data_IF_041592728813
#
_entry.id   IF_041592728813
#
_cell.length_a   1.000
_cell.length_b   1.000
_cell.length_c   1.000
_cell.angle_alpha   90.00
_cell.angle_beta   90.00
_cell.angle_gamma   90.00
#
_symmetry.space_group_name_H-M   'P 1'
#
loop_
_entity.id
_entity.type
_entity.pdbx_description
1 polymer ?
#
# COMPACT_ATOMS: atom_id res chain seq x y z
N UNK A 1 -10.24 -33.79 -8.81
CA UNK A 1 -9.39 -33.66 -7.60
C UNK A 1 -10.65 -32.48 -6.60
N UNK A 2 -10.76 -32.29 -5.13
CA UNK A 2 -11.65 -31.91 -4.70
C UNK A 2 -10.61 -30.50 -4.31
N UNK A 3 -11.21 -29.12 -4.24
CA UNK A 3 -10.31 -28.02 -4.21
C UNK A 3 -9.93 -28.32 -2.60
N UNK A 4 -9.14 -27.75 -2.59
CA UNK A 4 -8.28 -27.29 -1.44
C UNK A 4 -8.02 -25.92 -0.78
N UNK A 5 -8.05 -25.26 0.06
CA UNK A 5 -7.56 -23.85 0.18
C UNK A 5 -6.13 -23.83 1.13
N UNK A 6 -5.48 -22.83 0.74
CA UNK A 6 -4.79 -22.58 1.49
C UNK A 6 -5.33 -20.85 2.09
N UNK A 7 -5.20 -20.57 3.06
CA UNK A 7 -5.80 -18.91 3.69
C UNK A 7 -3.87 -18.42 4.28
N UNK A 8 -3.97 -18.11 3.60
CA UNK A 8 -2.44 -17.25 3.87
C UNK A 8 -2.09 -15.79 4.33
N UNK A 9 -1.34 -15.67 5.77
CA UNK A 9 -1.52 -14.60 6.37
C UNK A 9 -0.40 -13.98 7.19
N UNK A 10 -0.03 -13.26 6.11
CA UNK A 10 1.02 -12.50 6.41
C UNK A 10 1.24 -11.62 7.89
N UNK A 11 2.56 -12.30 8.47
CA UNK A 11 1.97 -11.96 10.29
C UNK A 11 4.05 -11.04 10.76
N UNK A 12 3.88 -10.37 11.44
CA UNK A 12 4.74 -10.09 12.57
C UNK A 12 4.43 -9.21 13.76
N UNK A 13 4.45 -9.78 14.92
CA UNK A 13 4.58 -9.15 16.07
C UNK A 13 2.93 -8.65 16.80
N UNK A 14 1.96 -9.48 16.17
CA UNK A 14 0.47 -9.40 16.46
C UNK A 14 0.07 -10.22 16.85
N UNK A 15 0.70 -10.92 18.16
CA UNK A 15 0.15 -12.17 18.86
C UNK A 15 -1.36 -11.66 19.27
N UNK A 16 -2.04 -10.65 19.89
CA UNK A 16 -3.64 -10.49 19.72
C UNK A 16 -4.57 -10.63 18.76
N UNK A 17 -3.98 -10.73 17.70
CA UNK A 17 -4.74 -10.71 16.35
C UNK A 17 -4.32 -12.02 16.21
N UNK A 18 -3.50 -12.80 16.14
CA UNK A 18 -3.18 -14.15 15.99
C UNK A 18 -4.27 -15.24 17.08
N UNK A 19 -4.12 -14.78 18.12
CA UNK A 19 -5.25 -15.55 18.76
C UNK A 19 -6.35 -15.45 19.09
N UNK A 20 -7.13 -14.44 18.39
CA UNK A 20 -8.21 -14.01 17.96
C UNK A 20 -8.71 -14.65 16.77
N UNK A 21 -8.14 -14.44 15.66
CA UNK A 21 -7.99 -14.00 13.86
C UNK A 21 -8.40 -16.22 13.90
N UNK A 22 -7.10 -17.28 14.55
CA UNK A 22 -7.13 -18.14 14.18
C UNK A 22 -8.46 -19.62 14.45
N UNK A 23 -8.78 -19.12 15.98
CA UNK A 23 -9.94 -19.36 16.38
C UNK A 23 -11.29 -18.87 15.57
N UNK A 24 -11.33 -17.96 15.53
CA UNK A 24 -12.80 -16.88 14.54
C UNK A 24 -12.68 -17.69 13.01
N UNK A 25 -11.60 -17.95 12.49
CA UNK A 25 -11.79 -18.97 11.01
C UNK A 25 -11.91 -20.16 11.36
N UNK A 26 -11.64 -20.76 12.50
CA UNK A 26 -12.02 -22.16 12.40
C UNK A 26 -13.59 -21.85 13.11
N UNK A 27 -13.87 -21.40 13.33
CA UNK A 27 -15.66 -21.66 13.85
C UNK A 27 -16.16 -21.01 13.03
N UNK A 28 -15.73 -20.03 11.79
CA UNK A 28 -16.51 -19.29 10.87
C UNK A 28 -16.76 -20.23 10.00
N UNK A 29 -15.57 -21.25 9.52
CA UNK A 29 -15.31 -22.46 8.39
C UNK A 29 -16.15 -23.57 8.85
N UNK A 30 -16.25 -24.34 9.81
CA UNK A 30 -16.26 -25.26 10.44
C UNK A 30 -17.86 -26.04 9.82
N UNK A 31 -18.38 -25.32 9.40
CA UNK A 31 -20.12 -25.74 8.61
C UNK A 31 -19.61 -25.30 6.92
N UNK A 32 -18.96 -24.66 6.67
CA UNK A 32 -18.79 -24.55 5.49
C UNK A 32 -17.74 -25.84 4.95
N UNK A 33 -18.39 -26.09 3.63
CA UNK A 33 -17.79 -27.53 3.17
C UNK A 33 -16.52 -27.29 2.61
N UNK A 34 -15.34 -26.81 3.49
CA UNK A 34 -14.36 -25.82 2.06
C UNK A 34 -13.14 -27.46 3.13
N UNK A 35 -12.50 -27.40 2.57
CA UNK A 35 -10.87 -28.14 3.34
C UNK A 35 -9.98 -27.15 2.48
N UNK A 36 -9.58 -26.67 3.98
CA UNK A 36 -8.60 -25.89 3.84
C UNK A 36 -7.70 -26.05 4.90
N UNK A 37 -6.37 -25.06 5.12
CA UNK A 37 -5.49 -24.77 5.88
C UNK A 37 -5.06 -23.55 5.95
N UNK A 38 -4.73 -23.04 7.55
CA UNK A 38 -4.10 -21.86 7.64
C UNK A 38 -2.77 -21.60 7.68
N UNK A 39 -1.96 -20.61 6.60
CA UNK A 39 -0.31 -20.58 7.20
C UNK A 39 0.03 -19.09 7.49
N UNK A 40 0.43 -19.11 8.29
CA UNK A 40 0.62 -17.56 9.10
C UNK A 40 2.63 -18.21 8.49
N UNK A 41 2.25 -16.52 7.82
CA UNK A 41 3.79 -16.51 7.27
C UNK A 41 4.30 -15.01 7.73
N UNK A 42 4.94 -16.19 8.75
CA UNK A 42 6.06 -14.86 10.41
C UNK A 42 7.06 -14.09 9.24
N UNK A 43 7.48 -12.90 9.69
CA UNK A 43 8.59 -12.31 8.68
C UNK A 43 9.59 -12.19 10.26
N UNK A 44 10.76 -12.85 10.23
CA UNK A 44 11.84 -13.02 11.28
C UNK A 44 12.82 -11.90 11.17
N UNK A 45 12.70 -11.02 10.11
CA UNK A 45 13.76 -10.12 10.22
C UNK A 45 13.55 -9.14 10.24
N UNK A 46 14.20 -8.40 10.56
CA UNK A 46 13.86 -7.06 11.58
C UNK A 46 13.13 -5.62 10.14
N UNK A 47 14.11 -6.23 8.75
CA UNK A 47 13.73 -5.14 7.52
C UNK A 47 12.35 -4.71 7.40
N UNK A 48 11.76 -3.85 7.39
CA UNK A 48 10.22 -3.12 6.79
C UNK A 48 9.27 -4.27 6.24
N UNK A 49 8.07 -4.27 6.98
CA UNK A 49 7.27 -5.46 6.50
C UNK A 49 7.38 -5.70 5.07
N UNK A 50 7.16 -6.74 4.32
CA UNK A 50 6.74 -7.62 3.11
C UNK A 50 6.04 -8.57 2.70
N UNK A 51 4.73 -7.72 2.90
CA UNK A 51 3.20 -8.14 2.41
C UNK A 51 3.48 -9.52 1.31
N UNK A 52 4.17 -8.89 -0.11
CA UNK A 52 3.88 -9.79 -1.14
C UNK A 52 4.80 -10.93 -1.32
N UNK A 53 6.11 -10.54 -0.36
CA UNK A 53 7.68 -11.89 -0.28
C UNK A 53 6.81 -12.94 0.44
N UNK A 54 6.03 -12.46 1.92
CA UNK A 54 5.59 -13.44 2.25
C UNK A 54 4.37 -14.54 1.98
N UNK A 55 3.72 -13.77 1.17
CA UNK A 55 2.41 -14.47 0.69
C UNK A 55 3.06 -15.48 -0.60
N UNK A 56 4.02 -14.91 -1.55
CA UNK A 56 4.84 -15.68 -2.50
C UNK A 56 5.32 -16.59 -1.94
N UNK A 57 6.21 -16.66 -0.88
CA UNK A 57 6.91 -17.54 0.20
C UNK A 57 6.32 -18.89 0.41
N UNK A 58 5.02 -18.52 1.02
CA UNK A 58 4.24 -19.63 1.43
C UNK A 58 3.64 -20.14 0.18
N UNK A 59 2.80 -19.44 -0.96
CA UNK A 59 2.21 -19.80 -1.80
C UNK A 59 3.31 -20.97 -2.79
N UNK A 60 4.81 -20.85 -3.19
CA UNK A 60 5.73 -21.73 -3.58
C UNK A 60 5.74 -22.47 -3.36
N UNK A 61 6.10 -23.22 -1.99
CA UNK A 61 6.07 -23.77 -0.96
C UNK A 61 5.21 -24.65 -0.42
N UNK A 62 4.11 -24.46 -0.96
CA UNK A 62 2.85 -25.46 -0.92
C UNK A 62 2.57 -26.15 -1.81
N UNK A 63 2.17 -27.67 -1.46
CA UNK A 63 2.01 -29.10 -2.62
C UNK A 63 1.26 -28.29 -3.55
N UNK A 64 0.73 -28.98 -4.59
CA UNK A 64 -0.31 -28.80 -5.50
C UNK A 64 -1.58 -29.50 -5.60
N UNK A 65 -2.08 -30.04 -4.09
CA UNK A 65 -3.02 -30.07 -3.49
C UNK A 65 -3.83 -29.18 -3.69
N UNK A 66 -3.11 -27.73 -2.79
CA UNK A 66 -3.54 -26.41 -2.69
C UNK A 66 -3.76 -25.73 -3.91
N UNK A 67 -5.48 -25.82 -4.48
CA UNK A 67 -5.34 -25.18 -5.90
C UNK A 67 -5.87 -23.64 -6.06
N UNK A 68 -6.06 -23.13 -4.60
CA UNK A 68 -6.50 -21.83 -4.91
C UNK A 68 -5.49 -21.10 -3.70
N UNK A 69 -6.17 -19.88 -3.52
CA UNK A 69 -5.07 -19.46 -2.25
C UNK A 69 -6.41 -18.13 -1.57
N UNK A 70 -6.26 -17.88 -0.53
CA UNK A 70 -6.90 -16.94 0.08
C UNK A 70 -5.74 -16.10 0.49
N UNK A 71 -5.16 -14.67 0.23
CA UNK A 71 -4.33 -13.73 1.03
C UNK A 71 -4.98 -12.99 2.06
N UNK A 72 -4.84 -12.83 3.05
CA UNK A 72 -5.82 -12.73 4.15
C UNK A 72 -4.99 -11.54 5.02
N UNK A 73 -5.68 -10.64 5.66
CA UNK A 73 -4.89 -9.78 6.60
C UNK A 73 -5.66 -10.53 8.01
N UNK A 74 -4.61 -10.82 9.02
CA UNK A 74 -4.68 -10.88 10.08
C UNK A 74 -5.67 -10.13 11.05
N UNK A 75 -6.18 -9.11 10.57
CA UNK A 75 -6.95 -8.10 11.14
C UNK A 75 -8.32 -8.05 10.61
N UNK A 76 -9.02 -8.76 9.84
CA UNK A 76 -9.94 -8.37 9.30
C UNK A 76 -10.42 -9.80 9.74
N UNK A 77 -12.09 -9.87 10.37
CA UNK A 77 -12.53 -11.22 10.67
C UNK A 77 -14.11 -11.19 9.60
N UNK A 78 -14.29 -12.45 9.20
CA UNK A 78 -15.51 -12.42 8.76
C UNK A 78 -16.90 -12.55 9.58
N UNK A 79 -17.74 -12.06 9.29
CA UNK A 79 -19.13 -12.00 9.73
C UNK A 79 -20.16 -12.11 9.75
N UNK A 80 -20.06 -12.23 7.95
CA UNK A 80 -21.32 -12.45 7.35
C UNK A 80 -21.06 -13.98 6.52
N UNK A 81 -22.29 -14.44 7.03
CA UNK A 81 -22.45 -16.03 6.21
C UNK A 81 -22.40 -15.73 4.68
N UNK A 82 -22.22 -14.65 4.02
CA UNK A 82 -21.89 -14.88 2.75
C UNK A 82 -21.01 -14.53 2.37
N UNK A 83 -19.94 -14.52 3.30
CA UNK A 83 -18.26 -14.38 2.88
C UNK A 83 -18.08 -16.18 2.69
N UNK A 84 -17.73 -15.96 1.41
CA UNK A 84 -18.01 -17.86 0.17
C UNK A 84 -16.44 -17.66 0.58
N UNK A 85 -15.69 -18.72 0.74
CA UNK A 85 -14.04 -19.43 0.57
C UNK A 85 -14.29 -20.40 -0.50
N UNK A 86 -15.39 -20.44 -0.65
CA UNK A 86 -14.76 -21.37 -1.99
C UNK A 86 -14.33 -21.12 -2.95
N UNK A 87 -13.95 -22.16 -4.08
CA UNK A 87 -13.00 -21.91 -4.85
C UNK A 87 -13.58 -20.89 -5.83
N UNK A 88 -13.02 -19.89 -6.32
CA UNK A 88 -13.11 -18.82 -7.50
C UNK A 88 -12.77 -19.58 -8.94
N UNK A 89 -12.98 -19.48 -9.65
CA UNK A 89 -13.46 -19.29 -11.30
C UNK A 89 -12.41 -18.09 -11.69
N UNK A 90 -12.33 -17.09 -11.25
CA UNK A 90 -11.72 -16.07 -11.54
C UNK A 90 -11.52 -15.28 -9.77
N UNK A 91 -10.44 -14.49 -10.08
CA UNK A 91 -10.36 -13.64 -8.63
C UNK A 91 -11.26 -12.88 -8.22
N UNK A 92 -11.26 -12.98 -6.69
CA UNK A 92 -12.09 -11.96 -6.17
C UNK A 92 -11.85 -11.70 -4.78
N UNK A 93 -12.29 -10.18 -4.60
CA UNK A 93 -12.15 -9.58 -3.77
C UNK A 93 -13.29 -9.62 -3.03
N UNK A 94 -12.81 -10.22 -1.50
CA UNK A 94 -14.30 -10.22 -0.70
C UNK A 94 -14.49 -9.30 0.45
N UNK A 95 -12.95 -8.63 0.59
CA UNK A 95 -13.11 -7.69 1.95
C UNK A 95 -14.08 -6.01 1.48
N UNK A 96 -15.15 -6.12 1.03
CA UNK A 96 -16.05 -4.87 0.13
C UNK A 96 -16.87 -4.16 1.40
N UNK A 97 -17.12 -4.98 2.08
CA UNK A 97 -18.09 -4.12 2.95
C UNK A 97 -17.30 -4.37 4.49
N UNK A 98 -16.54 -3.19 4.75
CA UNK A 98 -15.50 -3.34 6.03
C UNK A 98 -15.73 -2.08 6.96
N UNK A 99 -16.24 -2.48 8.59
CA UNK A 99 -16.59 -1.57 9.29
C UNK A 99 -15.64 0.16 9.08
N UNK A 100 -14.28 -0.47 9.32
CA UNK A 100 -13.43 0.62 9.21
C UNK A 100 -13.73 1.80 8.49
N UNK A 101 -14.45 1.22 7.14
CA UNK A 101 -14.37 2.32 6.07
C UNK A 101 -16.01 2.66 5.67
N UNK A 102 -16.81 2.52 6.57
CA UNK A 102 -17.95 2.99 6.61
C UNK A 102 -19.05 1.75 5.72
N UNK A 103 -18.56 0.60 5.95
CA UNK A 103 -18.68 -0.28 4.67
C UNK A 103 -19.46 -0.19 3.32
N UNK A 104 -17.79 0.39 2.95
CA UNK A 104 -17.85 0.86 1.76
C UNK A 104 -16.71 0.29 0.96
N UNK A 105 -16.46 -0.04 -0.43
CA UNK A 105 -14.97 0.14 -0.49
C UNK A 105 -14.14 1.34 -0.96
N UNK A 106 -13.11 1.83 -0.37
CA UNK A 106 -12.62 2.83 -0.20
C UNK A 106 -12.73 3.56 -1.39
N UNK A 107 -12.08 2.72 -2.36
CA UNK A 107 -11.78 3.64 -3.80
C UNK A 107 -12.55 2.17 -4.57
N UNK A 108 -12.89 2.10 -6.37
CA UNK A 108 -13.08 1.46 -7.26
C UNK A 108 -12.08 0.30 -7.35
N UNK A 109 -10.97 0.63 -7.17
CA UNK A 109 -9.47 -0.89 -7.39
C UNK A 109 -9.36 -1.09 -5.97
N UNK A 110 -9.92 -1.00 -5.29
CA UNK A 110 -9.41 -1.46 -3.89
C UNK A 110 -9.36 -2.94 -3.61
N UNK A 111 -8.46 -3.73 -3.59
CA UNK A 111 -8.01 -5.15 -3.93
C UNK A 111 -7.50 -5.90 -2.34
N UNK A 112 -7.38 -5.12 -1.24
CA UNK A 112 -6.87 -5.51 0.07
C UNK A 112 -7.73 -5.92 0.81
N UNK A 113 -7.15 -6.66 2.21
CA UNK A 113 -7.65 -7.34 3.28
C UNK A 113 -8.08 -8.69 2.79
N UNK A 114 -8.90 -9.26 2.08
CA UNK A 114 -9.39 -10.41 2.03
C UNK A 114 -9.27 -10.95 0.15
N UNK A 115 -8.46 -11.85 -0.64
CA UNK A 115 -8.83 -11.49 -1.95
C UNK A 115 -8.50 -13.64 -2.11
N UNK A 116 -9.48 -14.07 -2.79
CA UNK A 116 -9.53 -15.30 -3.16
C UNK A 116 -9.26 -15.29 -4.83
N UNK A 117 -8.14 -16.60 -4.82
CA UNK A 117 -7.43 -16.50 -6.66
C UNK A 117 -6.95 -17.60 -6.46
N UNK A 118 -7.72 -18.69 -7.82
CA UNK A 118 -7.13 -19.56 -8.19
C UNK A 118 -5.85 -20.07 -8.15
N UNK A 119 -5.12 -21.20 -8.32
CA UNK A 119 -3.69 -21.50 -8.42
C UNK A 119 -2.57 -20.63 -9.89
N UNK A 120 -3.75 -20.95 -10.91
CA UNK A 120 -3.14 -20.86 -11.90
C UNK A 120 -3.22 -19.14 -12.43
N UNK A 121 -4.13 -18.55 -12.02
CA UNK A 121 -4.35 -17.07 -11.78
C UNK A 121 -3.27 -16.38 -10.97
N UNK A 122 -3.28 -17.05 -10.45
CA UNK A 122 -2.00 -16.45 -9.55
C UNK A 122 -0.35 -16.36 -9.53
N UNK A 123 0.04 -18.09 -10.05
CA UNK A 123 1.01 -18.06 -11.22
C UNK A 123 1.37 -17.49 -12.17
N UNK A 124 0.49 -17.55 -13.10
CA UNK A 124 0.18 -16.79 -14.38
C UNK A 124 0.44 -14.66 -13.83
N UNK A 125 -0.14 -14.12 -13.02
CA UNK A 125 0.53 -13.00 -12.59
C UNK A 125 2.27 -12.94 -11.96
N UNK A 126 2.64 -13.72 -11.90
CA UNK A 126 3.66 -13.68 -11.27
C UNK A 126 3.57 -13.31 -10.00
N UNK A 127 2.42 -13.66 -8.94
CA UNK A 127 3.00 -13.49 -7.73
C UNK A 127 2.38 -11.81 -7.66
N UNK A 128 2.82 -11.52 -5.83
CA UNK A 128 2.70 -10.16 -5.58
C UNK A 128 4.05 -10.15 -5.81
N UNK A 129 4.48 -8.63 -6.08
CA UNK A 129 5.90 -8.07 -6.16
C UNK A 129 6.28 -7.91 -5.13
N UNK A 130 8.05 -8.55 -4.82
CA UNK A 130 8.87 -8.36 -3.58
C UNK A 130 9.26 -7.23 -3.77
N UNK A 131 8.44 -6.35 -4.21
CA UNK A 131 9.64 -4.87 -4.14
C UNK A 131 9.04 -3.99 -3.14
N UNK A 132 7.70 -4.07 -2.64
CA UNK A 132 6.95 -3.44 -1.64
C UNK A 132 7.15 -3.68 -0.24
N UNK A 133 7.61 -2.61 0.34
CA UNK A 133 8.21 -2.69 1.84
C UNK A 133 7.15 -1.47 2.59
N UNK A 134 6.94 -2.15 3.58
CA UNK A 134 5.76 -1.49 4.36
C UNK A 134 4.26 -1.41 3.71
N UNK A 135 3.17 -0.22 3.93
CA UNK A 135 2.01 -0.38 3.41
C UNK A 135 2.09 0.37 2.05
N UNK A 136 0.76 -0.47 1.26
CA UNK A 136 0.07 0.09 0.81
C UNK A 136 1.26 0.14 -1.02
N UNK A 137 -0.10 0.07 -1.34
CA UNK A 137 0.08 -0.53 -3.24
C UNK A 137 0.78 -1.79 -3.68
N UNK A 138 0.99 -3.00 -3.07
CA UNK A 138 1.33 -4.04 -3.13
C UNK A 138 -0.21 -4.62 -3.24
N UNK A 139 -0.99 -4.24 -3.45
CA UNK A 139 -2.71 -4.95 -3.76
C UNK A 139 -3.09 -4.30 -4.91
N UNK A 140 -2.98 -3.22 -5.37
CA UNK A 140 -3.00 -2.26 -6.42
C UNK A 140 -2.13 -3.00 -7.63
N UNK A 141 -0.47 -3.55 -7.51
CA UNK A 141 -0.20 -3.95 -8.29
C UNK A 141 -0.23 -5.54 -8.14
N UNK A 142 -0.55 -5.95 -7.38
CA UNK A 142 -1.21 -7.70 -7.48
C UNK A 142 -2.44 -7.45 -8.93
N UNK A 143 -3.49 -6.32 -8.34
CA UNK A 143 -4.75 -6.68 -9.14
C UNK A 143 -3.87 -6.05 -10.55
N UNK A 144 -3.58 -5.66 -11.14
CA UNK A 144 -3.10 -4.78 -12.24
C UNK A 144 -1.98 -5.93 -13.11
N UNK A 145 -1.06 -6.48 -12.20
CA UNK A 145 -0.35 -8.55 -12.72
C UNK A 145 -1.32 -8.92 -12.91
N UNK A 146 -2.75 -9.86 -12.43
CA UNK A 146 -4.08 -10.25 -12.72
C UNK A 146 -4.48 -9.77 -14.26
N UNK A 147 -5.00 -8.45 -13.89
CA UNK A 147 -5.63 -8.40 -15.43
C UNK A 147 -4.39 -8.03 -16.52
N UNK A 148 -3.36 -7.98 -16.56
CA UNK A 148 -2.41 -8.33 -17.63
C UNK A 148 -1.59 -9.58 -17.77
N UNK A 149 -2.44 -10.80 -17.07
CA UNK A 149 -1.86 -11.97 -17.67
C UNK A 149 -3.00 -12.75 -18.64
N UNK A 150 -3.95 -12.10 -18.08
CA UNK A 150 -5.28 -12.33 -18.53
C UNK A 150 -6.34 -12.82 -17.81
N UNK A 151 -6.38 -12.90 -16.58
CA UNK A 151 -7.33 -13.28 -15.91
C UNK A 151 -8.45 -12.17 -15.74
N UNK A 152 -9.82 -12.97 -16.05
CA UNK A 152 -10.87 -12.42 -15.71
C UNK A 152 -11.71 -11.49 -14.66
N UNK A 153 -11.98 -10.39 -14.33
CA UNK A 153 -12.15 -9.63 -13.39
C UNK A 153 -13.84 -8.83 -13.78
N UNK A 154 -14.12 -9.22 -13.86
CA UNK A 154 -15.45 -8.61 -14.24
C UNK A 154 -16.10 -8.46 -13.08
N UNK A 155 -15.96 -9.47 -12.13
CA UNK A 155 -16.67 -9.22 -10.76
C UNK A 155 -16.10 -9.22 -9.74
N UNK A 156 -14.70 -8.56 -9.66
CA UNK A 156 -13.89 -8.71 -8.45
C UNK A 156 -14.38 -8.28 -7.04
N UNK A 157 -15.05 -7.68 -7.24
CA UNK A 157 -15.80 -7.45 -5.87
C UNK A 157 -16.71 -8.17 -5.85
N UNK A 158 -16.57 -9.08 -4.88
CA UNK A 158 -18.23 -9.63 -3.92
C UNK A 158 -18.95 -9.01 -2.95
N UNK A 159 -19.53 -8.09 -3.71
CA UNK A 159 -20.21 -7.22 -2.70
C UNK A 159 -21.33 -7.68 -1.91
N UNK A 160 -21.38 -7.12 -0.63
CA UNK A 160 -22.41 -7.64 0.47
C UNK A 160 -21.42 -8.43 1.42
N UNK A 161 -20.11 -8.44 1.62
CA UNK A 161 -19.29 -9.35 2.13
C UNK A 161 -18.95 -8.73 3.45
N UNK A 162 -19.20 -9.02 4.82
CA UNK A 162 -19.08 -8.06 5.75
C UNK A 162 -17.42 -8.82 6.74
N UNK A 163 -16.59 -7.61 6.76
CA UNK A 163 -15.84 -7.88 7.77
C UNK A 163 -15.47 -6.86 8.71
N UNK A 164 -15.01 -7.65 9.95
CA UNK A 164 -14.66 -6.12 11.05
C UNK A 164 -13.38 -6.50 11.20
N UNK A 165 -13.05 -4.87 11.69
CA UNK A 165 -11.58 -5.12 12.07
C UNK A 165 -10.60 -4.62 13.12
N UNK A 166 -9.67 -4.78 13.66
CA UNK A 166 -9.34 -4.61 15.08
C UNK A 166 -8.37 -3.60 15.23
N UNK A 167 -8.21 -2.88 14.27
CA UNK A 167 -7.35 -1.87 14.11
C UNK A 167 -8.06 -0.70 13.27
N UNK A 168 -8.25 0.48 14.56
CA UNK A 168 -8.77 1.75 14.46
C UNK A 168 -8.14 2.58 13.48
N UNK A 169 -6.49 2.22 13.44
CA UNK A 169 -5.15 3.17 12.84
C UNK A 169 -5.02 2.97 11.82
N UNK A 170 -5.53 2.12 10.79
CA UNK A 170 -4.58 1.67 9.68
C UNK A 170 -5.04 2.35 8.29
N UNK A 171 -6.22 2.49 8.41
CA UNK A 171 -6.40 3.25 6.80
C UNK A 171 -6.23 4.76 6.35
N UNK A 172 -5.37 4.46 5.52
CA UNK A 172 -5.29 5.67 4.67
C UNK A 172 -6.20 5.51 3.31
N UNK A 173 -7.15 6.41 3.11
CA UNK A 173 -8.20 6.33 1.88
C UNK A 173 -7.12 6.78 0.89
N UNK A 174 -6.47 6.08 -0.14
CA UNK A 174 -6.36 6.35 -1.43
C UNK A 174 -7.68 7.26 -2.56
N UNK A 175 -7.74 8.72 -2.61
CA UNK A 175 -8.00 8.81 -3.99
C UNK A 175 -7.34 9.08 -5.31
N UNK A 176 -7.36 8.68 -5.94
CA UNK A 176 -6.46 8.65 -7.73
C UNK A 176 -7.11 9.27 -8.45
N UNK A 177 -7.32 10.35 -8.96
CA UNK A 177 -8.23 11.08 -10.28
C UNK A 177 -7.25 11.64 -11.54
N UNK A 178 -7.46 11.13 -12.50
CA UNK A 178 -6.97 11.39 -13.75
C UNK A 178 -5.19 10.89 -13.75
N UNK A 179 -5.29 9.90 -13.42
CA UNK A 179 -3.22 8.85 -13.26
C UNK A 179 -3.89 7.80 -14.30
N UNK A 180 -2.67 8.02 -15.36
CA UNK A 180 -2.39 6.76 -16.32
C UNK A 180 -1.33 5.58 -15.80
N UNK A 181 -1.71 4.34 -15.66
CA UNK A 181 -0.81 3.46 -14.82
C UNK A 181 -0.49 2.99 -16.47
N UNK A 182 1.38 3.27 -16.50
CA UNK A 182 1.67 2.77 -17.50
C UNK A 182 3.17 2.34 -17.01
N UNK A 183 3.57 1.06 -18.20
CA UNK A 183 4.99 0.53 -17.96
C UNK A 183 6.06 1.07 -17.96
N UNK A 184 6.96 0.91 -17.40
CA UNK A 184 8.63 1.00 -17.53
C UNK A 184 9.09 -0.45 -18.11
N UNK A 185 9.84 0.04 -19.51
CA UNK A 185 10.97 -1.37 -19.68
C UNK A 185 12.54 -0.85 -19.03
N UNK A 186 12.44 0.58 -18.05
CA UNK A 186 13.76 0.10 -17.25
C UNK A 186 13.65 0.26 -16.13
N UNK A 187 13.30 0.67 -15.02
CA UNK A 187 12.58 0.60 -14.16
C UNK A 187 12.42 -0.89 -13.31
N UNK A 188 12.93 -1.44 -12.69
CA UNK A 188 13.07 -2.94 -12.38
C UNK A 188 10.67 -3.98 -12.47
N UNK A 189 11.09 -3.56 -13.52
CA UNK A 189 9.68 -4.31 -14.48
C UNK A 189 8.12 -3.44 -13.10
N UNK A 190 8.32 -2.31 -12.58
CA UNK A 190 7.61 -1.87 -12.02
C UNK A 190 6.42 -0.61 -12.73
N UNK A 191 4.92 -1.00 -12.01
CA UNK A 191 4.02 -0.09 -12.50
C UNK A 191 4.83 1.45 -12.35
N UNK A 192 4.45 1.99 -13.83
CA UNK A 192 4.84 3.44 -13.54
C UNK A 192 3.18 4.24 -13.28
N UNK A 193 2.81 5.23 -12.14
CA UNK A 193 1.92 5.84 -12.24
C UNK A 193 2.87 7.55 -12.90
N UNK A 194 1.85 7.37 -14.34
CA UNK A 194 1.71 8.73 -14.79
C UNK A 194 0.71 9.45 -14.70
N UNK A 195 1.55 10.70 -14.02
CA UNK A 195 0.47 12.13 -14.07
C UNK A 195 0.20 12.98 -14.74
N UNK A 196 -0.99 12.90 -15.20
CA UNK A 196 -1.08 14.17 -16.47
C UNK A 196 -1.26 15.36 -15.91
N UNK A 197 -1.20 16.85 -16.64
CA UNK A 197 -1.68 18.27 -16.10
C UNK A 197 -2.82 18.00 -15.08
N UNK A 198 -2.88 18.38 -13.95
CA UNK A 198 -4.25 18.19 -13.01
C UNK A 198 -4.21 16.92 -12.81
N UNK A 199 -3.47 16.05 -12.56
CA UNK A 199 -3.32 14.38 -11.91
C UNK A 199 -3.50 15.14 -10.32
N UNK A 200 -3.47 14.45 -9.46
CA UNK A 200 -3.49 14.03 -8.27
C UNK A 200 -4.02 12.93 -7.52
N UNK A 201 -3.02 12.45 -6.56
CA UNK A 201 -3.05 11.13 -5.57
C UNK A 201 -3.47 11.99 -4.37
N UNK A 202 -4.38 11.72 -3.83
CA UNK A 202 -4.77 12.02 -2.61
C UNK A 202 -4.38 10.64 -1.60
N UNK A 203 -4.06 11.16 -0.78
CA UNK A 203 -4.02 10.22 0.99
C UNK A 203 -4.24 10.52 1.63
N UNK A 204 -5.35 10.23 2.64
CA UNK A 204 -5.66 11.12 3.96
C UNK A 204 -5.30 10.12 4.76
N UNK A 205 -4.05 10.84 5.49
CA UNK A 205 -3.66 9.61 6.57
C UNK A 205 -4.61 10.50 7.82
N UNK A 206 -5.85 9.43 8.14
CA UNK A 206 -6.21 9.17 8.91
C UNK A 206 -5.42 9.57 10.34
N UNK A 207 -5.90 10.37 11.50
CA UNK A 207 -5.51 11.02 12.53
C UNK A 207 -4.06 10.07 12.80
N UNK A 208 -2.90 11.33 12.51
CA UNK A 208 -2.31 11.69 13.04
C UNK A 208 -2.30 11.85 14.45
N UNK A 209 -2.20 10.84 15.42
CA UNK A 209 -2.73 11.40 16.63
C UNK A 209 -1.79 11.61 17.30
N UNK A 210 -2.03 13.41 18.35
CA UNK A 210 -0.64 13.56 19.19
C UNK A 210 0.98 12.92 19.12
N UNK A 211 0.82 11.66 19.41
CA UNK A 211 1.84 10.21 19.38
C UNK A 211 2.03 10.05 18.09
N UNK A 212 1.32 9.95 17.19
CA UNK A 212 2.15 9.10 15.82
C UNK A 212 2.72 10.34 15.31
N UNK A 213 2.30 11.81 15.01
CA UNK A 213 3.11 13.46 14.55
C UNK A 213 3.86 13.51 14.54
N UNK A 214 4.88 12.36 15.95
CA UNK A 214 6.10 13.21 16.25
C UNK A 214 7.55 12.20 14.84
N UNK A 215 8.28 13.22 14.91
CA UNK A 215 9.70 12.38 13.81
C UNK A 215 10.09 11.42 14.55
N UNK A 216 10.64 10.62 13.94
CA UNK A 216 10.87 10.86 12.66
C UNK A 216 9.88 10.08 11.92
N UNK A 217 9.89 10.52 10.43
CA UNK A 217 9.07 9.61 9.35
C UNK A 217 9.73 10.37 8.05
N UNK A 218 9.82 9.56 7.14
CA UNK A 218 10.23 9.55 5.50
C UNK A 218 8.87 9.38 4.44
N UNK A 219 9.83 10.01 3.62
CA UNK A 219 8.29 9.96 2.26
C UNK A 219 9.94 9.37 0.89
N UNK A 220 9.54 8.28 0.05
CA UNK A 220 10.15 7.62 -0.67
C UNK A 220 9.69 7.63 -1.91
N UNK A 221 10.24 8.41 -3.08
CA UNK A 221 9.48 8.18 -4.40
C UNK A 221 10.40 8.54 -5.85
N UNK A 222 10.09 7.60 -6.67
CA UNK A 222 10.86 7.92 -8.00
C UNK A 222 9.83 8.78 -8.97
N UNK A 223 10.41 9.74 -9.64
CA UNK A 223 10.01 10.43 -10.66
C UNK A 223 10.89 10.69 -11.97
N UNK A 224 9.95 11.04 -13.28
CA UNK A 224 10.62 11.31 -14.08
C UNK A 224 10.56 12.64 -14.49
N UNK A 225 10.96 13.57 -14.67
CA UNK A 225 10.38 14.88 -15.08
C UNK A 225 10.75 14.53 -16.60
N UNK A 226 9.75 15.03 -17.84
CA UNK A 226 9.32 14.84 -19.10
C UNK A 226 8.98 16.62 -19.38
N UNK A 227 8.71 17.06 -18.38
CA UNK A 227 7.87 18.48 -19.26
C UNK A 227 8.74 19.48 -19.38
N UNK A 228 9.19 19.92 -20.29
CA UNK A 228 10.59 21.32 -20.74
C UNK A 228 9.84 22.72 -20.11
N UNK A 229 8.36 22.97 -19.35
CA UNK A 229 7.94 24.10 -18.71
C UNK A 229 9.39 23.87 -17.03
N UNK A 230 9.43 25.13 -17.00
CA UNK A 230 10.25 25.95 -15.81
C UNK A 230 9.15 25.71 -15.10
N UNK A 231 7.85 25.91 -14.55
CA UNK A 231 6.77 26.00 -13.91
C UNK A 231 7.29 24.54 -12.29
N UNK A 232 7.42 25.64 -11.35
CA UNK A 232 7.22 24.52 -10.03
C UNK A 232 6.16 23.01 -10.00
N UNK A 233 6.40 21.80 -9.62
CA UNK A 233 5.74 20.89 -9.82
C UNK A 233 5.45 20.67 -8.46
N UNK A 234 4.64 20.14 -7.60
CA UNK A 234 4.42 19.12 -6.59
C UNK A 234 4.41 17.71 -6.74
N UNK A 235 5.53 17.34 -6.46
CA UNK A 235 5.61 16.00 -6.22
C UNK A 235 4.92 15.41 -5.30
N UNK A 236 4.70 15.70 -3.99
CA UNK A 236 4.04 15.44 -2.42
C UNK A 236 4.15 16.66 -1.92
N UNK A 237 2.89 17.00 -1.22
CA UNK A 237 2.73 17.76 -0.37
C UNK A 237 1.60 17.21 0.89
N UNK A 238 2.18 17.61 2.21
CA UNK A 238 1.09 17.49 3.19
C UNK A 238 -0.33 18.84 2.92
N UNK A 239 -1.54 18.36 2.89
CA UNK A 239 -2.92 18.64 2.93
C UNK A 239 -2.77 20.10 3.51
N UNK A 240 -2.66 21.40 2.90
CA UNK A 240 -3.16 22.65 3.84
C UNK A 240 -1.88 23.21 4.04
N UNK A 241 -0.80 22.34 3.63
CA UNK A 241 0.37 23.28 3.97
C UNK A 241 1.01 23.14 2.63
N UNK A 242 2.31 24.22 2.55
CA UNK A 242 3.40 24.24 1.29
C UNK A 242 4.29 23.58 2.09
N UNK A 243 4.53 22.60 2.69
CA UNK A 243 5.62 21.20 3.54
C UNK A 243 5.45 20.37 2.42
N UNK A 244 6.45 19.35 1.67
CA UNK A 244 6.61 18.07 1.06
C UNK A 244 8.14 18.71 0.32
N UNK A 245 7.74 17.96 -1.35
CA UNK A 245 8.55 17.36 -1.97
C UNK A 245 8.10 18.21 -3.27
N UNK A 246 8.93 19.27 -3.53
CA UNK A 246 8.68 20.15 -4.90
C UNK A 246 9.77 19.98 -6.22
N UNK A 247 9.58 20.29 -7.27
CA UNK A 247 10.51 20.35 -8.19
C UNK A 247 10.66 21.90 -8.76
N UNK A 248 11.39 22.40 -8.87
CA UNK A 248 11.56 24.15 -8.92
C UNK A 248 12.51 23.99 -10.42
N UNK A 249 11.78 25.12 -10.90
CA UNK A 249 12.51 25.74 -12.00
C UNK A 249 12.84 24.46 -13.34
N UNK A 250 12.23 23.11 -13.29
CA UNK A 250 12.99 22.21 -14.14
C UNK A 250 14.36 21.50 -13.97
N UNK A 251 14.76 21.99 -12.73
CA UNK A 251 16.22 21.95 -12.43
C UNK A 251 16.63 21.14 -11.11
N UNK A 252 15.60 21.53 -9.84
CA UNK A 252 15.82 21.35 -8.17
C UNK A 252 14.70 20.60 -7.91
N UNK A 253 15.28 19.54 -6.81
CA UNK A 253 14.44 18.66 -6.34
C UNK A 253 14.41 19.81 -4.80
N UNK A 254 13.09 19.94 -4.23
CA UNK A 254 13.25 20.68 -2.85
C UNK A 254 12.14 19.82 -2.24
N UNK A 255 12.95 19.76 -0.39
CA UNK A 255 12.44 19.16 0.57
C UNK A 255 12.40 20.42 1.43
N UNK A 256 11.13 20.60 1.44
CA UNK A 256 10.38 21.80 2.07
C UNK A 256 9.57 21.14 3.83
N UNK A 257 9.93 22.01 4.61
CA UNK A 257 9.10 22.54 5.60
C UNK A 257 8.31 23.25 6.31
N UNK A 258 7.68 23.98 6.65
CA UNK A 258 6.70 25.30 7.02
C UNK A 258 6.81 24.77 8.82
N UNK A 259 7.78 25.51 9.43
CA UNK A 259 7.58 25.54 10.72
C UNK A 259 6.11 26.08 11.66
N UNK A 260 6.12 26.89 11.13
CA UNK A 260 5.19 28.21 11.07
C UNK A 260 4.60 28.91 10.46
N UNK A 261 3.59 30.05 10.15
CA UNK A 261 3.01 30.82 9.04
C UNK A 261 4.05 31.63 8.51
N UNK A 262 5.44 31.80 9.27
CA UNK A 262 6.26 32.80 8.49
C UNK A 262 7.32 32.17 8.17
N UNK A 263 7.72 31.23 9.03
CA UNK A 263 8.97 30.41 8.91
C UNK A 263 9.37 29.13 8.41
N UNK A 264 10.13 29.03 7.46
CA UNK A 264 10.36 27.53 6.73
C UNK A 264 11.73 26.79 6.85
N UNK A 265 11.98 25.93 6.50
CA UNK A 265 12.92 25.26 6.11
C UNK A 265 13.40 24.68 5.07
N UNK A 266 14.16 24.70 4.13
CA UNK A 266 14.55 24.78 2.62
C UNK A 266 15.64 23.82 2.35
N UNK A 267 15.70 22.76 1.69
CA UNK A 267 16.69 22.06 1.35
C UNK A 267 16.36 21.63 -0.28
N UNK A 268 17.74 21.64 -1.26
CA UNK A 268 17.43 21.18 -2.65
C UNK A 268 18.75 20.68 -2.63
N UNK A 269 18.78 19.87 -3.97
CA UNK A 269 19.70 19.00 -5.10
C UNK A 269 19.02 19.27 -6.58
N UNK A 270 20.36 19.24 -7.51
CA UNK A 270 19.73 19.26 -8.55
C UNK A 270 19.69 17.60 -9.08
N UNK A 271 18.78 17.59 -10.63
CA UNK A 271 18.10 16.43 -10.46
C UNK A 271 18.25 16.14 -12.19
N UNK A 272 18.38 14.80 -12.83
CA UNK A 272 18.34 14.56 -14.11
C UNK A 272 17.19 14.83 -14.85
N UNK A 273 16.79 15.92 -15.80
CA UNK A 273 15.71 15.94 -16.74
C UNK A 273 15.49 14.65 -17.83
N UNK A 274 14.41 14.56 -18.06
CA UNK A 274 14.23 12.93 -19.09
C UNK A 274 14.66 11.33 -18.19
N UNK A 275 15.43 11.59 -17.22
CA UNK A 275 15.44 10.44 -16.23
C UNK A 275 14.75 10.43 -15.10
N UNK A 276 14.77 8.50 -15.01
CA UNK A 276 14.59 8.53 -13.64
C UNK A 276 15.37 9.19 -12.43
N UNK A 277 14.74 9.81 -11.19
CA UNK A 277 15.58 10.15 -9.76
C UNK A 277 14.59 9.33 -8.80
N UNK A 278 15.50 9.05 -7.69
CA UNK A 278 15.15 9.18 -6.54
C UNK A 278 15.11 9.78 -5.56
N UNK A 279 14.17 9.99 -4.71
CA UNK A 279 13.94 11.33 -3.60
C UNK A 279 13.39 10.72 -2.54
N UNK A 280 14.36 10.36 -1.37
CA UNK A 280 13.93 10.44 -0.28
C UNK A 280 13.73 11.89 0.71
N UNK A 281 12.84 11.94 1.58
CA UNK A 281 12.47 12.95 2.13
C UNK A 281 12.95 12.58 3.43
N UNK A 282 12.57 13.15 4.60
CA UNK A 282 13.06 12.62 6.17
C UNK A 282 12.85 13.67 6.95
N UNK A 283 11.88 13.80 8.03
CA UNK A 283 11.68 14.91 8.66
C UNK A 283 12.27 14.20 10.04
N UNK A 284 13.09 14.55 10.38
CA UNK A 284 13.34 14.28 12.17
C UNK A 284 13.07 15.63 13.50
N UNK A 285 12.95 15.28 14.37
CA UNK A 285 12.70 16.04 15.64
C UNK A 285 13.49 17.30 15.18
N UNK A 286 14.69 17.89 15.31
CA UNK A 286 15.64 19.04 14.66
C UNK A 286 15.85 19.52 13.17
N UNK A 287 16.00 18.35 12.61
CA UNK A 287 16.22 18.64 11.13
C UNK A 287 15.90 18.05 10.36
N UNK A 288 16.01 18.18 8.90
CA UNK A 288 15.28 17.76 7.44
C UNK A 288 16.12 16.97 6.58
N UNK A 289 16.18 16.16 5.89
CA UNK A 289 17.16 15.60 5.26
C UNK A 289 16.40 15.06 3.61
N UNK A 290 17.51 15.38 2.92
CA UNK A 290 16.38 15.42 1.93
C UNK A 290 17.91 14.16 0.74
N UNK A 291 17.27 13.39 0.58
CA UNK A 291 18.58 12.27 -0.55
C UNK A 291 17.79 12.50 -1.93
N UNK A 292 18.86 12.65 -3.37
CA UNK A 292 18.42 12.24 -4.62
C UNK A 292 19.49 11.47 -5.23
N UNK A 293 19.18 10.23 -5.66
CA UNK A 293 19.77 9.66 -6.28
C UNK A 293 21.41 9.35 -5.71
N UNK A 294 21.32 9.08 -4.35
CA UNK A 294 22.40 8.95 -2.77
C UNK A 294 22.96 9.95 -2.97
N UNK A 295 22.71 10.86 -3.38
CA UNK A 295 23.52 12.39 -2.56
C UNK A 295 22.88 12.75 -1.90
N UNK A 296 23.35 13.16 -0.33
CA UNK A 296 22.12 13.94 0.82
C UNK A 296 22.94 14.93 1.15
N UNK A 297 21.46 16.04 1.57
CA UNK A 297 21.77 17.29 1.89
C UNK A 297 20.93 17.30 3.27
N UNK A 298 21.32 18.19 4.33
CA UNK A 298 20.73 18.22 5.97
C UNK A 298 20.28 19.66 6.14
N UNK A 299 19.43 19.87 6.61
CA UNK A 299 19.68 21.51 7.51
C UNK A 299 18.83 21.37 8.45
N UNK A 300 19.08 22.07 9.34
CA UNK A 300 18.36 22.23 11.03
C UNK A 300 17.09 22.58 10.79
N UNK A 301 16.17 22.39 11.53
CA UNK A 301 14.78 23.27 11.52
C UNK A 301 14.95 24.53 12.02
N UNK A 302 14.44 25.72 11.82
CA UNK A 302 14.48 26.57 12.39
C UNK A 302 13.85 26.66 13.80
N UNK A 303 12.79 25.74 13.64
CA UNK A 303 11.50 26.01 15.18
C UNK A 303 11.54 24.38 14.77
N UNK A 304 10.78 23.70 16.38
CA UNK A 304 10.37 22.73 16.15
C UNK A 304 9.07 22.43 15.62
N UNK A 305 9.36 21.48 14.42
CA UNK A 305 8.20 20.98 13.63
C UNK A 305 7.42 20.50 14.28
N UNK A 306 6.13 21.13 14.07
CA UNK A 306 4.27 20.75 14.89
C UNK A 306 3.85 20.28 13.64
N UNK A 307 3.18 18.77 13.44
CA UNK A 307 1.83 19.12 12.46
C UNK A 307 0.77 19.40 12.96
N UNK A 308 0.45 20.40 12.53
CA UNK A 308 -1.11 20.89 12.76
C UNK A 308 -1.97 20.29 13.19
N UNK A 309 -2.68 19.97 14.18
CA UNK A 309 -3.52 19.61 15.04
C UNK A 309 -4.87 19.89 14.15
N UNK A 310 -5.31 19.55 13.00
CA UNK A 310 -6.90 20.21 12.22
C UNK A 310 -7.68 19.22 12.89
N UNK A 311 -7.60 18.58 14.34
CA UNK A 311 -9.01 18.65 15.12
C UNK A 311 -9.85 19.87 15.64
N UNK A 312 -10.46 20.89 14.55
CA UNK A 312 -11.49 21.58 14.77
C UNK A 312 -11.86 21.75 13.75
#
# INVERSE_FOLDING_TARGET
MNDKLAIIVPYRDREEHLNTFVPHMHEFLKDKSIDYDIFIAEQSDDRPFNYGKLCNSVAKELDVEYNYFCFHDIDMLPVSDDCDYGYPETPIHLATNVEIHNNKIPYPQYFGGVVLINREDFENANGYSPEYYGYGFVDLDLLYRLQKSGAYLEKFHDLNKTYETFDEDDVLPYRIENVKISKSKKVHKSNILQLKRNSRIYGVMNKFTSESTKPPFFISLWFKDTDDSKKNKNLFSFEGHDSGIFLSNGKYVIGQVWDDVETHTEILLPYFKNTWNHVVFAIQDDSIILYLNNKKVESKLKNNFKIFDYTN
#
